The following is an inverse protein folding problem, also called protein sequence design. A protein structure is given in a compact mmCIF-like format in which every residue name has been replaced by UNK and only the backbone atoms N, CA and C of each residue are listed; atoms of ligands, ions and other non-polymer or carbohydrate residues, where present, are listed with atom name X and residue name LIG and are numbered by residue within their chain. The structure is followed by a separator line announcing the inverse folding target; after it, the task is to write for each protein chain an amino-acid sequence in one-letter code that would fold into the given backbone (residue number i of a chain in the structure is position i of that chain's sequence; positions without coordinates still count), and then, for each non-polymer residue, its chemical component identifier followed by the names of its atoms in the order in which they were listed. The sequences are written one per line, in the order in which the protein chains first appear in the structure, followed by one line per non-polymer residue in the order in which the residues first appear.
data_IF_849530724035
#
_entry.id   IF_849530724035
#
_cell.length_a   1.000
_cell.length_b   1.000
_cell.length_c   1.000
_cell.angle_alpha   90.00
_cell.angle_beta   90.00
_cell.angle_gamma   90.00
#
_symmetry.space_group_name_H-M   'P 1'
#
loop_
_entity.id
_entity.type
_entity.pdbx_description
1 polymer ?
#
# COMPACT_ATOMS: atom_id res chain seq x y z
N UNK A 1 -1.93 19.20 2.55
CA UNK A 1 -1.92 18.07 3.52
C UNK A 1 -0.50 17.25 3.67
N UNK A 2 -0.41 17.12 5.12
CA UNK A 2 0.83 16.65 5.39
C UNK A 2 1.42 15.46 5.28
N UNK A 3 2.66 15.21 4.63
CA UNK A 3 3.85 13.82 4.19
C UNK A 3 3.93 13.42 5.13
N UNK A 4 3.39 13.14 6.17
CA UNK A 4 3.77 12.21 7.07
C UNK A 4 4.08 10.60 6.84
N UNK A 5 5.56 9.98 6.61
CA UNK A 5 5.45 8.66 6.88
C UNK A 5 4.98 8.28 7.93
N UNK A 6 3.80 7.42 7.62
CA UNK A 6 3.45 6.83 9.21
C UNK A 6 4.83 5.78 9.56
N UNK A 7 5.07 5.96 10.82
CA UNK A 7 6.24 5.30 11.31
C UNK A 7 5.29 3.95 11.93
N UNK A 8 6.00 3.23 11.04
CA UNK A 8 5.47 1.74 11.29
C UNK A 8 5.87 0.93 12.38
N UNK A 9 5.67 -0.09 12.88
CA UNK A 9 6.42 -0.65 14.07
C UNK A 9 6.58 -2.02 13.21
N UNK A 10 7.76 -2.18 13.95
CA UNK A 10 8.12 -3.73 13.61
C UNK A 10 6.81 -4.71 13.36
N UNK A 11 6.56 -5.19 12.05
CA UNK A 11 5.02 -6.36 11.66
C UNK A 11 4.15 -5.11 11.15
N UNK A 12 3.99 -4.10 11.57
CA UNK A 12 2.65 -3.36 11.10
C UNK A 12 2.80 -3.15 9.80
N UNK A 13 4.05 -3.17 9.10
CA UNK A 13 4.50 -2.17 8.10
C UNK A 13 3.62 -3.68 7.02
N UNK A 14 4.25 -5.05 7.17
CA UNK A 14 3.94 -6.36 6.86
C UNK A 14 2.54 -6.55 6.97
N UNK A 15 1.83 -6.22 7.64
CA UNK A 15 0.13 -6.18 7.68
C UNK A 15 -0.44 -5.34 6.87
N UNK A 16 -0.03 -4.11 6.71
CA UNK A 16 -0.47 -3.12 6.19
C UNK A 16 0.00 -3.20 4.06
N UNK A 17 1.05 -3.97 3.98
CA UNK A 17 0.88 -3.64 2.82
C UNK A 17 0.32 -5.46 2.43
N UNK A 18 0.48 -6.86 2.98
CA UNK A 18 -0.54 -7.56 2.50
C UNK A 18 -1.92 -7.02 2.08
N UNK A 19 -2.51 -6.36 2.96
CA UNK A 19 -4.13 -5.72 2.97
C UNK A 19 -3.84 -4.92 1.51
N UNK A 20 -2.87 -3.55 1.43
CA UNK A 20 -2.96 -2.91 -0.25
C UNK A 20 -2.78 -4.06 -0.70
N UNK A 21 -2.01 -4.92 -1.03
CA UNK A 21 -1.73 -5.81 -2.24
C UNK A 21 -3.39 -6.26 -2.66
N UNK A 22 -4.22 -6.69 -1.57
CA UNK A 22 -5.49 -7.91 -1.83
C UNK A 22 -6.33 -6.28 -2.19
N UNK A 23 -6.16 -5.38 -1.56
CA UNK A 23 -7.04 -4.14 -2.20
C UNK A 23 -6.92 -3.81 -3.25
N UNK A 24 -5.33 -3.58 -3.91
CA UNK A 24 -5.29 -3.41 -5.12
C UNK A 24 -5.30 -4.52 -6.01
N UNK A 25 -5.39 -5.60 -5.77
CA UNK A 25 -6.02 -6.92 -6.37
C UNK A 25 -7.16 -7.12 -6.52
N UNK A 26 -7.94 -6.40 -5.94
CA UNK A 26 -10.06 -6.39 -5.64
C UNK A 26 -10.02 -5.04 -6.83
N UNK A 27 -9.33 -4.00 -7.07
CA UNK A 27 -9.25 -3.41 -7.93
C UNK A 27 -9.55 -1.77 -7.23
N UNK A 28 -9.34 -1.65 -5.94
CA UNK A 28 -9.93 -0.83 -5.36
C UNK A 28 -8.28 0.35 -5.51
N UNK A 29 -8.80 1.73 -5.26
CA UNK A 29 -8.44 2.92 -5.98
C UNK A 29 -7.40 2.98 -4.69
N UNK A 30 -5.48 3.57 -5.24
CA UNK A 30 -5.01 4.40 -4.05
C UNK A 30 -5.03 4.76 -3.08
N UNK A 31 -5.71 6.12 -3.72
CA UNK A 31 -6.59 6.94 -1.84
C UNK A 31 -7.44 6.51 -0.94
N UNK A 32 -7.76 5.41 -1.67
CA UNK A 32 -8.43 4.04 -0.46
C UNK A 32 -7.81 3.52 -0.01
N UNK A 33 -6.78 3.37 -0.50
CA UNK A 33 -5.79 1.66 -0.26
C UNK A 33 -5.03 3.25 0.92
N UNK A 34 -4.64 4.62 0.52
CA UNK A 34 -4.00 5.18 1.95
C UNK A 34 -4.79 5.04 2.91
N UNK A 35 -6.21 5.49 2.71
CA UNK A 35 -6.85 6.01 4.15
C UNK A 35 -7.20 4.17 4.44
N UNK A 36 -7.03 3.38 4.47
CA UNK A 36 -7.59 2.11 5.08
C UNK A 36 -6.14 1.54 5.70
N UNK A 37 -5.15 1.73 5.23
CA UNK A 37 -3.97 0.97 5.29
C UNK A 37 -2.59 2.03 5.97
N UNK A 38 -3.17 3.39 5.69
CA UNK A 38 -1.97 4.44 6.30
C UNK A 38 -0.73 4.43 6.09
N UNK A 39 -0.65 3.50 4.63
CA UNK A 39 0.84 3.62 3.64
C UNK A 39 0.82 4.94 3.13
N UNK A 40 2.03 5.54 2.45
CA UNK A 40 1.99 6.42 2.07
C UNK A 40 1.38 6.33 0.12
N UNK A 41 1.11 6.40 -0.66
CA UNK A 41 1.63 6.33 -1.85
C UNK A 41 2.35 6.19 -3.02
N UNK A 42 3.51 6.50 -2.10
CA UNK A 42 4.89 5.84 -2.70
C UNK A 42 4.97 4.54 -2.16
N UNK A 43 4.71 3.63 -1.43
CA UNK A 43 4.70 2.87 -1.21
C UNK A 43 3.37 1.75 -1.49
N UNK A 44 2.62 2.22 -1.95
CA UNK A 44 1.36 1.28 -2.22
C UNK A 44 1.25 1.71 -3.81
N UNK A 45 2.12 2.68 -4.66
CA UNK A 45 2.69 2.67 -5.58
C UNK A 45 3.79 1.53 -6.08
N UNK A 46 4.75 1.87 -5.33
CA UNK A 46 5.43 0.89 -5.27
C UNK A 46 5.10 -0.87 -5.17
N UNK A 47 4.35 -1.33 -4.47
CA UNK A 47 3.45 -2.49 -4.40
C UNK A 47 2.82 -2.58 -5.80
N UNK A 48 2.20 -1.66 -6.10
CA UNK A 48 1.64 -2.07 -7.42
C UNK A 48 2.10 -2.43 -8.73
N UNK A 49 2.77 -1.62 -8.67
CA UNK A 49 4.42 -1.78 -9.95
C UNK A 49 5.22 -3.51 -9.84
N UNK A 50 5.38 -3.93 -8.42
CA UNK A 50 6.12 -4.95 -8.55
C UNK A 50 4.84 -5.92 -8.23
N UNK A 51 3.57 -5.74 -8.24
CA UNK A 51 2.56 -7.29 -8.54
C UNK A 51 2.25 -7.01 -10.26
N UNK A 52 2.41 -6.01 -10.78
CA UNK A 52 2.43 -5.78 -12.25
C UNK A 52 3.65 -6.86 -12.81
N UNK A 53 4.65 -6.54 -12.28
CA UNK A 53 5.91 -6.89 -12.60
C UNK A 53 5.99 -8.63 -12.23
N UNK A 54 5.42 -9.02 -11.47
CA UNK A 54 5.30 -10.45 -11.20
C UNK A 54 4.45 -11.42 -12.42
N UNK A 55 3.38 -11.16 -13.30
CA UNK A 55 2.32 -11.30 -13.78
C UNK A 55 3.03 -10.91 -15.35
N UNK A 56 4.23 -10.21 -15.44
CA UNK A 56 4.79 -10.39 -16.67
C UNK A 56 5.99 -11.27 -16.95
#
# INVERSE_FOLDING_TARGET
MINMAKEFKKGQYEDAAEKAKELLDKGIGITEIISMTGLTEERVNKLNRKMKDKLT
#
